data_IF_196000844676
#
_entry.id   IF_196000844676
#
_cell.length_a   1.000
_cell.length_b   1.000
_cell.length_c   1.000
_cell.angle_alpha   90.00
_cell.angle_beta   90.00
_cell.angle_gamma   90.00
#
_symmetry.space_group_name_H-M   'P 1'
#
loop_
_entity.id
_entity.type
_entity.pdbx_description
1 polymer ?
#
# COMPACT_ATOMS: atom_id res chain seq x y z
N UNK A 1 -13.34 11.99 21.70
CA UNK A 1 -14.69 10.82 20.90
C UNK A 1 -14.27 9.99 21.90
N UNK A 2 -15.08 8.74 22.10
CA UNK A 2 -14.83 7.80 23.28
C UNK A 2 -14.88 6.55 22.09
N UNK A 3 -13.67 5.75 22.00
CA UNK A 3 -13.19 5.00 21.21
C UNK A 3 -12.93 3.13 22.26
N UNK A 4 -14.01 1.93 22.19
CA UNK A 4 -13.65 0.92 22.79
C UNK A 4 -12.36 -0.07 22.39
N UNK A 5 -11.29 0.11 23.26
CA UNK A 5 -10.31 -1.24 22.87
C UNK A 5 -10.27 -2.41 22.86
N UNK A 6 -10.29 -3.01 21.47
CA UNK A 6 -10.42 -4.30 21.37
C UNK A 6 -10.00 -5.43 22.06
N UNK A 7 -8.69 -5.09 23.07
CA UNK A 7 -8.53 -6.24 23.70
C UNK A 7 -8.53 -6.17 25.02
N UNK A 8 -9.12 -5.18 25.44
CA UNK A 8 -9.68 -5.07 27.02
C UNK A 8 -10.70 -4.39 27.73
N UNK A 9 -12.00 -4.44 26.47
CA UNK A 9 -12.76 -3.16 26.42
C UNK A 9 -13.21 -1.93 27.20
N UNK A 10 -11.99 -1.60 28.00
CA UNK A 10 -12.29 0.06 27.84
C UNK A 10 -12.69 0.73 27.10
N UNK A 11 -13.53 1.55 27.73
CA UNK A 11 -13.77 2.63 27.01
C UNK A 11 -12.44 3.83 27.04
N UNK A 12 -12.28 4.54 26.35
CA UNK A 12 -11.08 5.44 26.60
C UNK A 12 -11.20 6.88 25.25
N UNK A 13 -11.13 8.18 25.98
CA UNK A 13 -10.89 8.81 24.70
C UNK A 13 -9.77 8.60 23.42
N UNK A 14 -9.67 8.55 22.27
CA UNK A 14 -9.18 8.53 21.40
C UNK A 14 -7.62 10.00 21.67
N UNK A 15 -6.23 9.41 21.77
CA UNK A 15 -5.39 9.84 21.82
C UNK A 15 -5.52 10.94 21.22
N UNK A 16 -5.45 12.32 21.28
CA UNK A 16 -4.78 13.94 20.46
C UNK A 16 -3.53 13.33 20.14
N UNK A 17 -3.17 13.97 18.77
CA UNK A 17 -1.70 14.04 18.72
C UNK A 17 -1.28 15.62 19.18
N UNK A 18 -0.37 15.24 20.00
CA UNK A 18 0.30 16.36 20.60
C UNK A 18 1.49 16.85 19.96
N UNK A 19 1.64 17.77 19.24
CA UNK A 19 3.13 18.23 18.22
C UNK A 19 3.62 19.46 19.65
N UNK A 20 4.77 19.42 19.61
CA UNK A 20 5.61 20.44 20.89
C UNK A 20 6.48 21.05 19.76
N UNK A 21 6.12 22.91 20.07
CA UNK A 21 7.55 23.49 19.38
C UNK A 21 8.68 23.08 20.45
N UNK A 22 9.81 22.84 20.30
CA UNK A 22 11.01 22.56 20.85
C UNK A 22 11.77 24.06 21.19
N UNK A 23 11.36 25.20 20.89
CA UNK A 23 12.01 26.62 21.38
C UNK A 23 11.22 27.36 22.62
N UNK A 24 9.88 27.17 22.27
CA UNK A 24 9.19 27.48 23.21
C UNK A 24 7.98 26.85 24.09
N UNK A 25 8.14 25.37 23.91
CA UNK A 25 7.42 24.42 24.57
C UNK A 25 5.81 24.75 24.63
N UNK A 26 5.64 25.38 23.66
CA UNK A 26 4.29 25.34 23.10
C UNK A 26 3.63 23.73 22.68
N UNK A 27 2.68 22.96 23.01
CA UNK A 27 2.17 21.89 22.80
C UNK A 27 0.52 22.04 21.98
N UNK A 28 0.52 21.43 20.37
CA UNK A 28 -1.14 21.89 19.85
C UNK A 28 -1.34 20.55 20.08
N UNK A 29 -2.70 20.32 20.30
CA UNK A 29 -3.48 19.19 20.09
C UNK A 29 -3.69 18.79 18.76
N UNK A 30 -3.69 18.13 17.63
CA UNK A 30 -4.61 18.05 16.41
C UNK A 30 -5.78 17.47 16.94
N UNK A 31 -6.95 18.13 16.50
CA UNK A 31 -8.58 17.83 16.78
C UNK A 31 -8.79 16.59 15.37
N UNK A 32 -8.96 15.91 16.18
CA UNK A 32 -9.72 14.10 15.97
C UNK A 32 -10.90 14.02 15.36
N UNK A 33 -11.23 14.18 14.06
CA UNK A 33 -12.65 14.55 13.62
C UNK A 33 -12.93 13.16 13.27
N UNK A 34 -14.38 12.42 13.99
CA UNK A 34 -14.78 11.18 13.49
C UNK A 34 -15.12 11.00 12.12
N UNK A 35 -15.29 10.08 11.51
CA UNK A 35 -15.24 9.70 10.17
C UNK A 35 -16.55 9.28 9.85
N UNK A 36 -17.43 10.15 9.79
CA UNK A 36 -19.00 10.50 9.99
C UNK A 36 -19.79 11.42 9.84
N UNK A 37 -19.21 12.66 10.22
CA UNK A 37 -19.81 14.02 10.11
C UNK A 37 -19.75 14.09 8.57
N UNK A 38 -20.65 14.31 7.68
CA UNK A 38 -20.84 15.35 6.64
C UNK A 38 -20.92 16.32 6.76
N UNK A 39 -19.60 17.50 5.93
CA UNK A 39 -20.05 19.00 6.71
C UNK A 39 -20.63 18.88 6.27
N UNK A 40 -21.82 18.94 7.06
CA UNK A 40 -23.18 19.97 7.13
C UNK A 40 -23.11 21.57 6.21
N UNK A 41 -23.87 21.83 5.15
CA UNK A 41 -23.78 22.94 4.92
C UNK A 41 -25.11 23.91 6.40
N UNK A 42 -24.11 24.99 6.25
CA UNK A 42 -24.84 26.44 7.33
C UNK A 42 -25.20 25.98 8.68
N UNK A 43 -24.08 27.00 9.05
CA UNK A 43 -24.63 28.63 9.18
C UNK A 43 -23.73 29.13 9.77
N UNK A 44 -23.57 30.67 9.32
CA UNK A 44 -22.95 31.38 9.61
C UNK A 44 -24.57 32.35 10.11
N UNK A 45 -25.45 31.75 11.32
CA UNK A 45 -26.57 32.22 11.82
C UNK A 45 -26.37 33.02 12.63
N UNK A 46 -26.00 34.38 12.21
CA UNK A 46 -26.12 35.53 13.08
C UNK A 46 -26.92 36.40 12.34
N UNK A 47 -28.01 36.58 11.81
CA UNK A 47 -29.11 38.09 11.92
C UNK A 47 -30.33 37.62 11.52
N UNK A 48 -31.47 37.60 12.09
CA UNK A 48 -32.66 37.61 11.82
C UNK A 48 -33.18 38.93 11.69
N UNK A 49 -34.37 39.14 11.03
CA UNK A 49 -36.00 38.93 11.20
C UNK A 49 -36.74 37.96 10.18
N UNK A 50 -37.85 37.37 10.95
CA UNK A 50 -39.19 36.87 10.03
C UNK A 50 -40.01 38.30 10.26
N UNK A 51 -41.00 37.66 9.10
CA UNK A 51 -42.55 37.10 9.32
C UNK A 51 -42.75 36.62 7.79
N UNK A 52 -43.93 35.69 7.71
CA UNK A 52 -44.86 34.96 8.23
C UNK A 52 -46.05 34.46 7.37
N UNK A 53 -46.95 33.53 7.84
CA UNK A 53 -48.26 33.32 7.08
C UNK A 53 -48.30 31.87 7.04
N UNK A 54 -49.26 31.25 7.23
CA UNK A 54 -49.79 30.00 7.61
C UNK A 54 -50.15 29.05 6.90
N UNK A 55 -49.97 27.71 6.24
CA UNK A 55 -50.93 26.69 6.24
C UNK A 55 -51.40 26.50 4.75
N UNK A 56 -52.45 25.05 4.61
CA UNK A 56 -52.00 23.75 5.15
C UNK A 56 -52.64 22.71 3.99
N UNK A 57 -51.69 21.54 4.35
CA UNK A 57 -52.66 20.26 3.73
C UNK A 57 -53.05 19.43 2.69
N UNK A 58 -52.84 18.80 1.94
CA UNK A 58 -53.45 18.02 0.92
C UNK A 58 -52.65 16.65 0.36
N UNK A 59 -53.18 15.66 0.68
CA UNK A 59 -53.17 14.44 0.24
C UNK A 59 -54.34 14.26 -0.90
N UNK A 60 -53.51 13.14 -1.68
CA UNK A 60 -54.56 12.16 -2.59
C UNK A 60 -53.51 11.57 -3.17
N UNK A 61 -53.04 10.51 -4.14
CA UNK A 61 -53.56 8.99 -3.85
C UNK A 61 -54.69 8.99 -4.77
N UNK A 62 -54.63 8.63 -6.23
CA UNK A 62 -54.95 7.12 -6.68
C UNK A 62 -54.18 6.72 -7.77
N UNK A 63 -54.99 5.15 -8.08
CA UNK A 63 -54.22 4.56 -8.70
C UNK A 63 -54.69 3.92 -10.02
N UNK A 64 -54.20 2.99 -10.85
CA UNK A 64 -54.31 1.95 -12.18
C UNK A 64 -53.95 2.44 -13.13
N UNK A 65 -53.55 1.40 -13.98
CA UNK A 65 -53.97 -0.52 -13.57
C UNK A 65 -53.36 -0.31 -14.97
N UNK A 66 -52.14 -1.75 -15.12
CA UNK A 66 -53.07 -2.72 -16.66
C UNK A 66 -52.13 -2.64 -17.61
N UNK A 67 -51.21 -3.19 -17.39
CA UNK A 67 -51.07 -4.64 -18.95
C UNK A 67 -49.74 -4.42 -20.15
N UNK A 68 -48.83 -5.04 -19.87
CA UNK A 68 -48.11 -5.70 -20.95
C UNK A 68 -47.85 -5.60 -22.32
N UNK A 69 -46.87 -5.88 -22.83
CA UNK A 69 -46.51 -6.47 -23.76
C UNK A 69 -45.81 -6.06 -25.62
N UNK A 70 -44.62 -6.36 -25.69
CA UNK A 70 -43.71 -6.71 -26.76
C UNK A 70 -42.47 -6.53 -26.87
N UNK A 71 -41.91 -7.79 -28.14
CA UNK A 71 -40.72 -8.73 -27.59
C UNK A 71 -39.66 -7.24 -28.95
N UNK A 72 -38.63 -6.60 -28.23
CA UNK A 72 -37.36 -6.47 -29.13
C UNK A 72 -35.91 -6.97 -28.56
N UNK A 73 -35.83 -8.02 -29.68
CA UNK A 73 -34.47 -8.95 -29.77
C UNK A 73 -33.37 -7.91 -30.04
N UNK A 74 -32.03 -7.90 -29.74
CA UNK A 74 -30.83 -7.56 -30.70
C UNK A 74 -29.70 -7.98 -29.79
N UNK A 75 -29.53 -9.25 -30.36
CA UNK A 75 -28.25 -9.34 -29.91
C UNK A 75 -27.14 -9.35 -31.27
N UNK A 76 -25.96 -8.90 -30.99
CA UNK A 76 -24.67 -8.45 -31.88
C UNK A 76 -23.66 -8.97 -31.51
N UNK A 77 -23.30 -10.50 -31.49
CA UNK A 77 -21.85 -10.64 -31.17
C UNK A 77 -21.73 -11.37 -32.45
N UNK A 78 -20.52 -11.23 -33.36
CA UNK A 78 -20.28 -11.28 -34.59
C UNK A 78 -18.97 -10.48 -34.86
N UNK A 79 -17.78 -10.79 -34.39
CA UNK A 79 -16.39 -9.55 -35.46
C UNK A 79 -16.00 -11.38 -35.68
N UNK A 80 -15.77 -11.53 -36.83
CA UNK A 80 -14.97 -12.30 -37.93
C UNK A 80 -14.90 -11.40 -39.36
N UNK A 81 -13.76 -11.15 -38.91
CA UNK A 81 -12.68 -10.37 -39.93
C UNK A 81 -11.73 -10.94 -40.29
N UNK A 82 -11.39 -11.52 -41.59
CA UNK A 82 -10.31 -12.63 -42.09
C UNK A 82 -8.97 -11.74 -42.15
N UNK A 83 -7.92 -13.14 -42.08
CA UNK A 83 -6.37 -12.82 -42.16
C UNK A 83 -6.59 -12.38 -43.87
N UNK A 84 -5.33 -11.76 -43.73
CA UNK A 84 -4.51 -11.02 -44.75
C UNK A 84 -3.45 -11.47 -44.76
N UNK A 85 -2.89 -11.79 -45.78
CA UNK A 85 -1.57 -12.31 -46.11
C UNK A 85 -0.71 -11.66 -45.93
N UNK A 86 0.49 -11.99 -45.53
CA UNK A 86 1.77 -10.98 -45.56
C UNK A 86 2.64 -10.60 -46.64
N UNK A 87 3.13 -9.27 -46.94
CA UNK A 87 3.64 -9.03 -47.59
C UNK A 87 5.25 -8.96 -47.47
N UNK A 88 6.05 -8.53 -48.50
CA UNK A 88 7.35 -8.85 -48.22
C UNK A 88 8.15 -7.93 -47.64
N UNK A 89 9.67 -7.82 -47.00
CA UNK A 89 9.99 -7.04 -46.12
C UNK A 89 10.70 -5.64 -46.69
N UNK A 90 9.76 -4.50 -46.05
CA UNK A 90 10.43 -3.14 -46.94
C UNK A 90 12.04 -2.95 -46.05
N UNK A 91 12.94 -2.21 -46.87
CA UNK A 91 14.07 -1.72 -46.77
C UNK A 91 14.74 -1.16 -45.84
N UNK A 92 15.73 -0.79 -45.25
CA UNK A 92 15.89 -0.09 -43.92
C UNK A 92 15.85 1.19 -43.96
N UNK A 93 15.16 1.99 -43.09
CA UNK A 93 14.81 4.07 -43.15
C UNK A 93 16.18 4.02 -41.79
N UNK A 94 17.15 4.33 -41.71
CA UNK A 94 18.02 4.67 -41.06
C UNK A 94 17.32 6.03 -40.26
N UNK A 95 17.21 5.84 -38.75
CA UNK A 95 17.18 7.37 -38.02
C UNK A 95 18.47 8.00 -37.78
N UNK A 96 18.33 9.54 -37.95
CA UNK A 96 19.40 10.67 -38.59
C UNK A 96 20.01 10.44 -37.17
N UNK A 97 21.36 11.15 -37.14
CA UNK A 97 22.00 11.87 -35.82
C UNK A 97 21.48 13.00 -35.21
N UNK A 98 20.76 12.32 -33.87
CA UNK A 98 20.56 13.43 -32.84
C UNK A 98 21.90 13.87 -32.16
N UNK A 99 22.32 15.39 -31.82
CA UNK A 99 23.46 15.58 -31.23
C UNK A 99 23.95 15.11 -30.00
N UNK A 100 24.82 15.38 -29.55
CA UNK A 100 25.76 15.16 -28.24
C UNK A 100 24.79 15.53 -27.20
N UNK A 101 24.39 14.77 -26.59
CA UNK A 101 23.57 14.72 -24.82
C UNK A 101 24.91 14.58 -24.05
N UNK A 102 25.04 16.05 -23.03
CA UNK A 102 25.65 16.18 -22.29
C UNK A 102 26.25 15.20 -21.46
N UNK A 103 26.79 14.05 -21.36
CA UNK A 103 27.32 12.70 -20.68
C UNK A 103 28.17 13.39 -19.19
N UNK A 104 27.28 14.23 -18.16
CA UNK A 104 27.82 14.37 -16.89
C UNK A 104 28.39 13.19 -16.79
N UNK A 105 29.38 13.21 -15.84
CA UNK A 105 30.36 12.36 -14.90
C UNK A 105 29.61 11.28 -14.59
N UNK A 106 29.24 10.27 -15.05
CA UNK A 106 28.16 9.12 -13.83
C UNK A 106 29.56 8.72 -12.98
N UNK A 107 29.42 8.94 -11.91
CA UNK A 107 30.32 8.87 -10.72
C UNK A 107 30.11 7.41 -10.76
N UNK A 108 31.51 6.44 -10.80
CA UNK A 108 31.24 5.14 -10.67
C UNK A 108 30.84 4.77 -9.26
N UNK A 109 29.59 4.39 -9.32
CA UNK A 109 29.24 3.67 -8.15
C UNK A 109 29.69 2.53 -7.60
N UNK A 110 30.03 2.52 -6.10
CA UNK A 110 30.78 1.93 -5.80
C UNK A 110 30.78 0.15 -6.50
N UNK A 111 31.73 -0.27 -6.62
CA UNK A 111 31.75 -1.85 -7.46
C UNK A 111 30.75 -2.16 -6.43
N UNK A 112 29.58 -3.32 -6.51
CA UNK A 112 29.08 -3.64 -5.22
C UNK A 112 30.37 -4.67 -4.60
N UNK A 113 30.61 -4.72 -3.69
CA UNK A 113 31.66 -6.02 -2.57
C UNK A 113 30.62 -7.12 -2.72
N UNK A 114 31.84 -7.80 -3.08
CA UNK A 114 31.22 -9.37 -3.29
C UNK A 114 30.28 -10.10 -2.29
N UNK A 115 29.31 -9.87 -1.94
CA UNK A 115 28.25 -10.33 -0.83
C UNK A 115 28.69 -11.67 -1.17
N UNK A 116 29.08 -12.32 0.71
CA UNK A 116 28.81 -13.92 0.48
C UNK A 116 27.66 -14.48 0.21
N UNK A 117 27.63 -15.65 -0.16
CA UNK A 117 26.30 -16.47 -0.17
C UNK A 117 25.56 -16.15 1.00
N UNK A 118 24.71 -16.06 0.49
CA UNK A 118 23.47 -16.46 1.99
C UNK A 118 22.83 -17.42 2.79
N UNK A 119 23.28 -17.98 4.12
CA UNK A 119 23.24 -18.93 4.79
C UNK A 119 22.00 -19.12 5.17
N UNK A 120 20.97 -19.99 4.56
CA UNK A 120 19.43 -19.98 5.05
C UNK A 120 19.39 -20.88 6.22
N UNK A 121 18.32 -20.28 6.95
CA UNK A 121 17.72 -20.54 8.63
C UNK A 121 16.49 -21.05 8.19
N UNK A 122 16.60 -22.73 8.64
CA UNK A 122 14.85 -23.47 8.36
C UNK A 122 14.35 -22.68 9.65
N UNK A 123 12.83 -22.34 8.73
CA UNK A 123 11.77 -21.64 9.46
C UNK A 123 10.87 -22.65 10.12
N UNK A 124 10.36 -22.86 11.43
CA UNK A 124 9.16 -23.51 12.20
C UNK A 124 8.92 -23.12 12.72
N UNK A 125 9.24 -21.63 12.80
CA UNK A 125 8.13 -20.73 13.83
C UNK A 125 7.94 -19.47 13.41
N UNK A 126 7.09 -18.36 13.79
CA UNK A 126 6.76 -17.31 13.12
C UNK A 126 7.96 -16.25 13.74
N UNK A 127 8.92 -16.94 14.86
CA UNK A 127 9.93 -16.08 15.79
C UNK A 127 11.01 -16.14 14.45
N UNK A 128 11.16 -17.60 13.50
CA UNK A 128 12.30 -17.87 12.52
C UNK A 128 11.84 -16.88 11.27
N UNK A 129 11.04 -16.95 11.17
CA UNK A 129 10.59 -16.24 9.82
C UNK A 129 10.78 -14.72 10.07
N UNK A 130 10.78 -13.92 11.54
CA UNK A 130 11.19 -12.67 11.73
C UNK A 130 12.55 -12.62 11.92
N UNK A 131 13.39 -13.26 12.28
CA UNK A 131 14.85 -14.24 12.29
C UNK A 131 15.82 -13.94 11.22
N UNK A 132 14.77 -14.82 10.62
CA UNK A 132 15.47 -14.88 9.23
C UNK A 132 15.60 -13.80 7.88
N UNK A 133 13.98 -13.13 7.98
CA UNK A 133 14.43 -11.74 7.28
C UNK A 133 15.25 -10.88 7.75
N UNK A 134 14.86 -10.83 9.39
CA UNK A 134 16.32 -9.68 9.90
C UNK A 134 17.89 -10.33 9.31
N UNK A 135 17.95 -11.61 8.98
CA UNK A 135 19.31 -11.72 9.14
C UNK A 135 19.44 -11.69 7.35
N UNK A 136 18.33 -11.89 6.30
CA UNK A 136 18.32 -11.01 5.03
C UNK A 136 18.74 -9.81 4.64
N UNK A 137 18.15 -9.09 5.34
CA UNK A 137 18.55 -7.35 5.83
C UNK A 137 19.93 -7.42 5.87
N UNK A 138 20.64 -7.51 6.73
CA UNK A 138 21.60 -7.34 7.24
C UNK A 138 22.57 -8.20 5.79
N UNK A 139 22.28 -8.99 5.51
CA UNK A 139 23.26 -9.32 4.61
C UNK A 139 22.93 -8.27 3.07
N UNK A 140 22.13 -7.78 3.06
CA UNK A 140 21.92 -7.16 1.83
C UNK A 140 22.38 -6.14 2.24
N UNK A 141 23.08 -5.50 3.30
CA UNK A 141 24.09 -4.76 3.91
C UNK A 141 23.30 -3.76 5.13
N UNK A 142 21.99 -3.88 4.81
CA UNK A 142 20.74 -2.81 6.00
C UNK A 142 21.72 -3.06 7.53
N UNK A 143 22.03 -2.01 8.04
CA UNK A 143 23.07 -2.75 9.76
C UNK A 143 22.23 -1.75 10.46
N UNK A 144 22.27 -2.86 11.81
CA UNK A 144 20.92 -2.15 12.95
C UNK A 144 19.51 -2.68 12.76
N UNK A 145 19.58 -3.56 12.20
CA UNK A 145 18.08 -4.38 11.91
C UNK A 145 17.43 -4.67 13.25
N UNK A 146 16.65 -4.09 13.93
CA UNK A 146 15.68 -4.21 15.04
C UNK A 146 14.44 -4.25 15.39
N UNK A 147 13.88 -5.35 16.03
CA UNK A 147 12.27 -4.97 15.79
C UNK A 147 12.18 -4.28 17.02
N UNK A 148 10.76 -3.26 16.77
CA UNK A 148 10.38 -1.94 18.20
C UNK A 148 10.23 -2.42 19.18
N UNK A 149 10.51 -1.95 19.86
CA UNK A 149 9.98 -2.56 21.47
C UNK A 149 8.63 -2.22 22.11
N UNK A 150 8.15 -2.47 21.25
CA UNK A 150 6.12 -2.37 21.41
C UNK A 150 6.25 -3.87 21.11
N UNK A 151 5.32 -4.30 22.12
CA UNK A 151 4.69 -6.31 22.37
C UNK A 151 4.09 -6.07 21.10
N UNK A 152 4.55 -7.03 19.98
CA UNK A 152 3.90 -6.99 18.61
C UNK A 152 2.36 -7.97 18.95
N UNK A 153 1.15 -7.62 18.24
CA UNK A 153 -0.56 -8.08 18.00
C UNK A 153 0.02 -9.27 17.91
N UNK A 154 -0.44 -10.74 18.44
CA UNK A 154 0.38 -11.80 18.09
C UNK A 154 -0.55 -12.20 17.18
N UNK A 155 -1.30 -11.54 15.78
CA UNK A 155 -1.62 -11.78 14.64
C UNK A 155 -1.37 -10.74 13.71
N UNK A 156 -0.61 -9.54 14.36
CA UNK A 156 -0.26 -8.49 13.34
C UNK A 156 1.22 -9.11 12.52
N UNK A 157 1.66 -8.65 11.18
CA UNK A 157 2.70 -8.89 10.63
C UNK A 157 3.98 -7.97 11.36
N UNK A 158 5.05 -8.22 11.66
CA UNK A 158 6.02 -7.90 12.61
C UNK A 158 7.40 -6.80 11.94
N UNK A 159 7.08 -5.64 12.60
CA UNK A 159 7.66 -4.60 11.54
C UNK A 159 8.90 -4.68 12.32
N UNK A 160 10.46 -4.67 11.33
CA UNK A 160 11.97 -4.54 11.66
C UNK A 160 12.55 -3.24 11.29
N UNK A 161 12.63 -2.40 11.78
CA UNK A 161 13.73 -1.17 11.38
C UNK A 161 14.77 -1.17 11.08
N UNK A 162 15.61 -0.30 10.57
CA UNK A 162 17.14 -0.13 10.45
C UNK A 162 17.26 1.54 9.55
N UNK A 163 18.09 2.03 9.70
CA UNK A 163 18.34 3.56 9.14
C UNK A 163 18.04 3.58 7.95
N UNK A 164 16.78 3.95 7.28
CA UNK A 164 16.26 3.85 5.85
C UNK A 164 15.43 3.10 5.79
N UNK A 165 15.45 2.10 6.45
CA UNK A 165 14.33 0.62 5.93
C UNK A 165 13.61 0.72 7.21
N UNK A 166 11.95 0.71 6.74
CA UNK A 166 11.45 -0.01 7.22
C UNK A 166 10.63 -1.47 6.58
N UNK A 167 10.60 -3.08 7.51
CA UNK A 167 10.91 -3.94 6.84
C UNK A 167 9.47 -4.27 7.57
N UNK A 168 8.18 -5.61 6.88
CA UNK A 168 6.96 -5.42 7.48
C UNK A 168 7.41 -7.26 7.13
N UNK A 169 7.03 -7.95 8.17
CA UNK A 169 6.85 -9.77 8.06
C UNK A 169 5.54 -10.13 8.51
N UNK A 170 5.41 -10.77 7.74
CA UNK A 170 3.75 -12.09 7.89
C UNK A 170 4.62 -13.07 7.53
N UNK A 171 4.34 -13.87 8.86
CA UNK A 171 4.39 -15.42 9.09
C UNK A 171 3.03 -16.07 8.84
N UNK A 172 2.56 -15.68 8.73
CA UNK A 172 0.93 -16.07 8.47
C UNK A 172 0.90 -17.08 7.53
N UNK A 173 0.45 -18.28 7.50
CA UNK A 173 -0.02 -18.91 6.12
C UNK A 173 -1.23 -19.20 5.37
N UNK A 174 -1.51 -17.47 5.48
CA UNK A 174 -2.34 -16.86 4.38
C UNK A 174 -2.02 -15.81 3.56
N UNK A 175 -2.26 -15.83 2.23
CA UNK A 175 -1.70 -15.36 1.27
C UNK A 175 -1.92 -13.86 1.66
N UNK A 176 -0.81 -12.87 1.71
CA UNK A 176 -0.93 -11.23 1.66
C UNK A 176 -2.04 -10.42 0.67
N UNK A 177 -2.61 -9.82 1.43
CA UNK A 177 -3.31 -9.30 0.59
C UNK A 177 -3.02 -7.69 0.27
N UNK A 178 -4.00 -7.06 -0.68
CA UNK A 178 -4.16 -5.36 -0.81
C UNK A 178 -3.76 -4.75 0.09
N UNK A 179 -4.41 -4.88 1.48
CA UNK A 179 -4.72 -4.07 2.24
C UNK A 179 -2.79 -4.11 3.02
N UNK A 180 -2.71 -5.15 3.07
CA UNK A 180 -1.26 -4.91 3.85
C UNK A 180 0.21 -4.94 2.98
N UNK A 181 -0.26 -4.25 1.66
CA UNK A 181 1.20 -4.02 0.98
C UNK A 181 0.86 -2.42 0.92
N UNK A 182 -1.02 -1.65 1.39
CA UNK A 182 -0.68 -0.14 1.34
C UNK A 182 -0.57 0.17 2.90
N UNK A 183 -0.80 -0.76 3.69
CA UNK A 183 -0.08 -0.57 5.39
C UNK A 183 1.03 -0.41 5.12
N UNK A 184 1.97 -1.41 4.44
CA UNK A 184 3.44 -1.29 4.43
C UNK A 184 3.91 0.22 3.88
N UNK A 185 3.54 0.64 2.85
CA UNK A 185 3.65 1.58 1.93
C UNK A 185 3.43 2.73 2.86
N UNK A 186 2.32 3.35 3.05
CA UNK A 186 1.95 4.07 4.93
C UNK A 186 2.69 4.26 6.04
N UNK A 187 3.64 3.20 6.18
CA UNK A 187 4.24 3.09 7.49
C UNK A 187 5.87 3.29 7.13
N UNK A 188 6.47 3.07 5.71
CA UNK A 188 7.42 4.13 5.30
C UNK A 188 7.73 5.16 5.05
N UNK A 189 6.44 5.30 4.21
CA UNK A 189 5.86 7.08 3.74
C UNK A 189 5.99 7.76 5.75
N UNK A 190 5.58 7.27 6.79
CA UNK A 190 5.82 7.93 7.99
C UNK A 190 6.95 8.25 8.49
N UNK A 191 7.76 6.94 8.37
CA UNK A 191 8.81 6.57 8.58
C UNK A 191 10.30 7.40 7.70
N UNK A 192 9.56 7.86 6.50
CA UNK A 192 10.56 8.61 5.54
C UNK A 192 11.81 7.92 5.00
N UNK A 193 11.06 6.38 5.17
CA UNK A 193 12.18 4.89 4.50
C UNK A 193 11.54 4.05 4.00
N UNK A 194 12.27 3.66 3.01
CA UNK A 194 12.37 2.51 2.13
C UNK A 194 11.22 1.48 2.99
N UNK A 195 10.07 1.07 2.28
CA UNK A 195 9.63 -0.67 2.86
C UNK A 195 9.78 -1.28 2.13
N UNK A 196 9.42 -2.63 2.66
CA UNK A 196 9.91 -3.74 2.05
C UNK A 196 8.72 -5.03 3.50
N UNK A 197 8.48 -5.96 2.35
CA UNK A 197 7.57 -6.71 2.60
C UNK A 197 7.93 -8.25 2.44
N UNK A 198 7.96 -8.91 3.37
CA UNK A 198 8.06 -10.20 3.69
C UNK A 198 6.60 -10.72 3.89
N UNK A 199 6.56 -12.20 3.26
CA UNK A 199 5.33 -13.05 3.48
C UNK A 199 6.11 -14.21 3.20
N UNK A 200 5.11 -15.46 4.38
CA UNK A 200 5.53 -16.94 4.47
C UNK A 200 4.52 -17.51 3.35
N UNK A 201 3.48 -16.93 3.16
CA UNK A 201 2.28 -17.57 2.08
C UNK A 201 2.22 -16.95 0.53
N UNK A 202 3.05 -16.25 0.61
CA UNK A 202 3.00 -15.34 -0.65
C UNK A 202 2.37 -14.23 -0.47
N UNK A 203 1.51 -13.78 -1.46
CA UNK A 203 0.79 -12.72 -2.34
C UNK A 203 -0.06 -13.13 -3.15
N UNK A 204 -1.58 -12.03 -2.96
CA UNK A 204 -2.08 -12.26 -4.17
C UNK A 204 -2.07 -11.21 -4.96
N UNK A 205 -2.74 -11.33 -6.28
CA UNK A 205 -2.37 -10.99 -7.44
C UNK A 205 -2.15 -9.13 -7.88
N UNK A 206 -3.24 -8.73 -7.23
CA UNK A 206 -3.45 -7.54 -6.69
C UNK A 206 -2.49 -6.85 -5.61
N UNK A 207 -2.18 -7.93 -4.87
CA UNK A 207 -1.13 -7.19 -3.93
C UNK A 207 0.63 -7.03 -4.49
N UNK A 208 0.49 -8.19 -5.38
CA UNK A 208 2.02 -7.63 -6.87
C UNK A 208 1.74 -6.40 -7.27
N UNK A 209 0.68 -6.57 -8.58
CA UNK A 209 0.44 -5.85 -9.17
C UNK A 209 0.83 -3.73 -8.10
N UNK A 210 -0.39 -3.80 -7.15
CA UNK A 210 0.19 -2.85 -6.28
C UNK A 210 1.41 -2.44 -5.93
N UNK A 211 2.37 -3.36 -5.44
CA UNK A 211 3.59 -3.32 -4.95
C UNK A 211 4.45 -2.55 -6.13
N UNK A 212 4.16 -3.39 -6.83
CA UNK A 212 4.76 -2.52 -8.34
C UNK A 212 4.80 -1.41 -8.77
N UNK A 213 3.68 -0.91 -8.71
CA UNK A 213 3.34 0.52 -8.77
C UNK A 213 3.49 1.48 -7.60
N UNK A 214 3.91 1.11 -6.51
CA UNK A 214 4.85 1.51 -4.63
C UNK A 214 5.97 1.42 -5.12
N UNK A 215 6.20 0.72 -6.06
CA UNK A 215 8.17 0.22 -6.01
C UNK A 215 8.19 -0.34 -4.15
N UNK A 216 7.47 -1.11 -3.96
CA UNK A 216 7.87 -1.55 -2.79
C UNK A 216 8.49 -3.07 -3.44
N UNK A 217 9.85 -3.54 -2.73
CA UNK A 217 10.64 -4.72 -2.70
C UNK A 217 9.58 -5.96 -1.71
N UNK A 218 8.48 -6.71 -2.66
CA UNK A 218 8.27 -8.31 -1.86
C UNK A 218 8.88 -9.52 -2.20
N UNK A 219 8.90 -9.97 -0.88
CA UNK A 219 9.73 -11.42 -0.38
C UNK A 219 8.62 -12.22 -0.38
N UNK A 220 8.44 -13.78 -0.60
CA UNK A 220 8.45 -14.70 -0.44
C UNK A 220 9.43 -15.64 0.35
N UNK A 221 8.77 -16.02 1.75
CA UNK A 221 10.04 -16.62 2.60
C UNK A 221 9.80 -18.43 2.39
N UNK A 222 10.28 -19.58 2.10
CA UNK A 222 9.87 -20.76 2.25
C UNK A 222 10.59 -21.28 3.62
N UNK A 223 10.25 -22.87 3.93
CA UNK A 223 10.26 -23.24 5.03
C UNK A 223 11.82 -23.29 4.94
N UNK A 224 12.45 -23.61 3.97
CA UNK A 224 13.91 -23.87 3.97
C UNK A 224 14.55 -22.39 4.34
N UNK A 225 14.23 -21.66 4.07
CA UNK A 225 14.59 -20.26 4.97
C UNK A 225 15.37 -19.29 3.90
N UNK A 226 14.91 -19.45 2.56
CA UNK A 226 15.66 -18.56 1.98
C UNK A 226 14.35 -17.73 1.27
N UNK A 227 14.59 -16.75 1.51
CA UNK A 227 13.26 -15.27 1.13
C UNK A 227 13.82 -15.49 -0.69
N UNK A 228 12.97 -15.35 -1.40
CA UNK A 228 12.69 -15.43 -2.90
C UNK A 228 12.38 -13.67 -3.42
N UNK A 229 13.02 -13.01 -3.90
CA UNK A 229 12.11 -12.04 -4.75
C UNK A 229 11.15 -12.60 -5.68
N UNK A 230 10.41 -11.30 -5.71
CA UNK A 230 8.69 -11.72 -6.43
C UNK A 230 8.75 -10.77 -7.57
N UNK A 231 9.30 -9.69 -7.48
CA UNK A 231 8.94 -8.51 -8.05
C UNK A 231 10.02 -7.61 -8.22
N UNK A 232 10.04 -6.63 -9.15
CA UNK A 232 11.32 -6.08 -10.17
C UNK A 232 12.01 -5.29 -9.16
N UNK A 233 11.20 -4.51 -8.19
CA UNK A 233 11.65 -3.57 -7.15
C UNK A 233 12.91 -4.69 -6.14
N UNK A 234 12.29 -5.86 -6.00
CA UNK A 234 12.79 -6.73 -4.80
C UNK A 234 14.13 -7.24 -6.06
N UNK A 235 13.97 -7.46 -7.01
CA UNK A 235 15.21 -8.08 -7.85
C UNK A 235 15.88 -6.68 -7.94
N UNK A 236 15.64 -5.40 -7.96
CA UNK A 236 16.15 -4.40 -7.79
C UNK A 236 17.73 -4.47 -6.17
N UNK A 237 16.35 -4.48 -5.61
CA UNK A 237 17.46 -4.33 -3.90
C UNK A 237 18.07 -5.78 -3.65
N UNK A 238 18.18 -7.23 -4.39
CA UNK A 238 18.85 -8.02 -4.17
C UNK A 238 20.48 -7.65 -5.37
N UNK A 239 20.01 -6.82 -6.28
CA UNK A 239 20.93 -6.47 -6.99
C UNK A 239 21.57 -4.88 -6.60
N UNK A 240 21.44 -4.05 -5.97
CA UNK A 240 21.83 -3.32 -5.42
C UNK A 240 22.20 -3.40 -3.71
N UNK A 241 21.88 -4.08 -3.40
CA UNK A 241 22.15 -4.07 -1.87
C UNK A 241 21.58 -2.66 -1.34
N UNK A 242 21.60 -2.58 0.25
CA UNK A 242 21.38 -1.19 0.60
C UNK A 242 22.39 -0.07 0.61
#
# INVERSE_FOLDING_TARGET
MAVRCAACTRVSEWPHPEVGCTSCGTVVRIPVHPVGAEPGAGALDGLLPRPGVRGPTGAAGSANGGRAGSAGRAGFSGSAGAQGTAGPPGTAGSPGAGGPADSGPVRPGAAPVPRPAFRPVTIRTARDAVSTAALYLRWLGFQDVRQPDVPPIPSAAVDLRAPGLVAQVDPTTAPAGLRAVECVWLNGLTASATSVYFALAGYTQDARSRADDLGIPLFVMDLTGMPQPVNDPADALVGGGA
#
